data_IF_083105854272
#
_entry.id   IF_083105854272
#
_cell.length_a   1.000
_cell.length_b   1.000
_cell.length_c   1.000
_cell.angle_alpha   90.00
_cell.angle_beta   90.00
_cell.angle_gamma   90.00
#
_symmetry.space_group_name_H-M   'P 1'
#
loop_
_entity.id
_entity.type
_entity.pdbx_description
1 polymer ?
#
# COMPACT_ATOMS: atom_id res chain seq x y z
N UNK A 1 -16.03 -20.38 -17.30
CA UNK A 1 -16.10 -21.67 -16.89
C UNK A 1 -15.52 -22.13 -15.31
N UNK A 2 -15.85 -23.10 -14.55
CA UNK A 2 -14.40 -23.51 -13.19
C UNK A 2 -13.42 -24.01 -13.81
N UNK A 3 -12.30 -24.21 -13.29
CA UNK A 3 -11.12 -24.88 -13.13
C UNK A 3 -12.01 -26.18 -13.27
N UNK A 4 -11.11 -27.39 -14.21
CA UNK A 4 -11.60 -28.83 -14.35
C UNK A 4 -10.22 -28.67 -13.46
N UNK A 5 -10.02 -29.15 -12.34
CA UNK A 5 -8.93 -29.13 -10.89
C UNK A 5 -9.39 -30.84 -10.09
N UNK A 6 -8.58 -31.45 -10.04
CA UNK A 6 -8.99 -32.54 -8.60
C UNK A 6 -9.28 -32.00 -7.42
N UNK A 7 -9.70 -32.36 -6.27
CA UNK A 7 -9.60 -32.61 -4.71
C UNK A 7 -8.01 -31.97 -4.14
N UNK A 8 -7.60 -32.91 -4.53
CA UNK A 8 -5.95 -33.15 -4.20
C UNK A 8 -5.36 -32.32 -4.65
N UNK A 9 -5.51 -31.68 -6.02
CA UNK A 9 -4.82 -31.17 -6.56
C UNK A 9 -5.28 -29.18 -5.88
N UNK A 10 -6.45 -28.99 -5.33
CA UNK A 10 -6.57 -27.62 -5.07
C UNK A 10 -6.18 -27.68 -3.77
N UNK A 11 -6.28 -28.47 -2.87
CA UNK A 11 -5.86 -29.08 -1.49
C UNK A 11 -4.43 -28.61 -1.66
N UNK A 12 -3.21 -28.67 -2.83
CA UNK A 12 -2.13 -28.54 -2.67
C UNK A 12 -1.57 -26.61 -2.70
N UNK A 13 -2.51 -26.47 -3.62
CA UNK A 13 -2.37 -24.85 -4.58
C UNK A 13 -3.33 -23.81 -2.72
N UNK A 14 -3.93 -24.81 -1.96
CA UNK A 14 -4.69 -24.15 -0.92
C UNK A 14 -3.45 -24.04 -0.06
N UNK A 15 -2.98 -25.17 0.06
CA UNK A 15 -1.91 -25.32 1.49
C UNK A 15 -0.52 -24.54 1.23
N UNK A 16 -0.30 -24.31 -0.40
CA UNK A 16 0.52 -23.02 -0.71
C UNK A 16 0.20 -21.71 -0.90
N UNK A 17 -0.90 -21.41 -0.93
CA UNK A 17 -2.12 -19.78 -0.33
C UNK A 17 -1.62 -19.55 0.88
N UNK A 18 -2.70 -20.87 1.99
CA UNK A 18 -2.53 -20.54 3.24
C UNK A 18 -0.88 -20.15 3.82
N UNK A 19 -0.05 -21.27 3.06
CA UNK A 19 1.15 -21.15 4.31
C UNK A 19 1.76 -20.92 5.47
N UNK A 20 0.55 -21.74 6.25
CA UNK A 20 0.59 -22.05 7.32
C UNK A 20 -0.10 -21.04 8.40
N UNK A 21 -0.80 -20.03 7.32
CA UNK A 21 -1.62 -18.66 8.33
C UNK A 21 -3.23 -19.35 8.51
N UNK A 22 -3.01 -19.42 10.20
CA UNK A 22 -4.40 -20.12 10.45
C UNK A 22 -5.44 -19.09 10.44
N UNK A 23 -5.29 -18.00 10.22
CA UNK A 23 -6.55 -16.68 10.50
C UNK A 23 -6.89 -16.62 8.73
N UNK A 24 -6.69 -17.42 7.68
CA UNK A 24 -6.94 -16.39 6.33
C UNK A 24 -7.97 -17.85 6.13
N UNK A 25 -9.18 -16.46 5.15
CA UNK A 25 -10.67 -17.28 5.32
C UNK A 25 -10.92 -17.91 3.91
N UNK A 26 -11.63 -18.53 3.89
CA UNK A 26 -12.40 -19.49 2.46
C UNK A 26 -12.35 -18.19 1.18
N UNK A 27 -13.20 -17.27 1.85
CA UNK A 27 -13.57 -15.94 0.47
C UNK A 27 -11.62 -15.47 -0.23
N UNK A 28 -10.74 -15.26 0.94
CA UNK A 28 -9.66 -14.80 0.54
C UNK A 28 -8.62 -15.78 0.04
N UNK A 29 -8.66 -17.14 0.08
CA UNK A 29 -7.72 -18.17 -0.74
C UNK A 29 -8.51 -18.14 -2.00
N UNK A 30 -9.98 -18.50 -2.46
CA UNK A 30 -10.92 -18.35 -3.30
C UNK A 30 -10.45 -17.04 -4.33
N UNK A 31 -10.27 -15.84 -3.70
CA UNK A 31 -9.62 -14.92 -4.44
C UNK A 31 -8.08 -15.14 -4.86
N UNK A 32 -7.30 -15.49 -4.34
CA UNK A 32 -5.38 -15.68 -4.47
C UNK A 32 -6.04 -16.75 -5.75
N UNK A 33 -7.19 -17.91 -5.49
CA UNK A 33 -6.93 -18.89 -6.37
C UNK A 33 -7.47 -18.25 -8.17
N UNK A 34 -8.34 -17.30 -7.63
CA UNK A 34 -8.78 -16.56 -8.94
C UNK A 34 -7.59 -15.83 -9.69
N UNK A 35 -7.05 -15.10 -8.75
CA UNK A 35 -5.65 -14.35 -9.21
C UNK A 35 -4.94 -15.30 -10.19
N UNK A 36 -4.52 -16.48 -9.79
CA UNK A 36 -3.22 -17.30 -10.01
C UNK A 36 -4.62 -17.93 -11.82
N UNK A 37 -5.55 -17.42 -11.79
CA UNK A 37 -6.49 -17.95 -12.73
C UNK A 37 -7.37 -19.10 -12.92
N UNK A 38 -7.06 -19.53 -11.71
CA UNK A 38 -7.92 -21.10 -11.05
C UNK A 38 -9.29 -20.28 -10.72
N UNK A 39 -10.57 -20.37 -10.94
CA UNK A 39 -11.80 -20.21 -11.11
C UNK A 39 -12.36 -21.47 -10.31
N UNK A 40 -12.45 -21.24 -9.17
CA UNK A 40 -13.22 -22.87 -7.96
C UNK A 40 -14.43 -22.28 -7.82
N UNK A 41 -15.06 -23.41 -7.59
CA UNK A 41 -16.55 -22.92 -6.58
C UNK A 41 -16.35 -22.63 -5.22
N UNK A 42 -17.13 -22.03 -4.66
CA UNK A 42 -16.94 -21.58 -3.41
C UNK A 42 -17.72 -22.66 -2.49
N UNK A 43 -17.78 -23.83 -2.58
CA UNK A 43 -18.33 -25.25 -2.29
C UNK A 43 -16.69 -26.12 -1.86
N UNK A 44 -16.43 -25.73 -3.21
CA UNK A 44 -15.27 -26.92 -2.95
C UNK A 44 -13.93 -26.17 -2.67
N UNK A 45 -13.79 -25.10 -2.30
CA UNK A 45 -12.90 -23.87 -1.71
C UNK A 45 -13.29 -23.91 -0.22
N UNK A 46 -14.04 -24.14 0.26
CA UNK A 46 -14.48 -24.46 1.56
C UNK A 46 -14.52 -25.63 1.60
N UNK A 47 -14.47 -26.89 1.42
CA UNK A 47 -14.28 -27.88 1.66
C UNK A 47 -12.81 -28.32 1.94
N UNK A 48 -12.13 -28.03 0.65
CA UNK A 48 -10.55 -28.17 0.89
C UNK A 48 -9.94 -27.50 2.24
N UNK A 49 -10.34 -26.49 2.29
CA UNK A 49 -9.64 -25.54 3.60
C UNK A 49 -10.48 -26.54 4.93
N UNK A 50 -11.56 -27.25 5.10
CA UNK A 50 -11.89 -27.85 6.14
C UNK A 50 -11.14 -29.21 6.00
N UNK A 51 -11.14 -29.75 4.98
CA UNK A 51 -9.86 -30.73 5.08
C UNK A 51 -8.73 -30.65 5.03
N UNK A 52 -7.72 -29.81 4.73
CA UNK A 52 -6.51 -29.37 5.38
C UNK A 52 -5.94 -29.08 6.24
N UNK A 53 -7.10 -27.75 7.33
CA UNK A 53 -6.57 -27.39 8.60
C UNK A 53 -8.34 -27.13 9.38
N UNK A 54 -9.11 -28.71 9.63
CA UNK A 54 -10.24 -28.70 10.33
C UNK A 54 -10.15 -27.34 11.77
N UNK A 55 -9.08 -27.58 12.22
CA UNK A 55 -8.55 -26.72 13.62
C UNK A 55 -8.39 -25.20 13.27
N UNK A 56 -8.00 -24.70 12.13
CA UNK A 56 -7.72 -23.31 12.00
C UNK A 56 -9.31 -22.76 11.29
N UNK A 57 -9.96 -23.74 11.04
CA UNK A 57 -11.48 -23.41 10.88
C UNK A 57 -12.39 -23.12 11.68
N UNK A 58 -12.53 -23.97 13.18
CA UNK A 58 -12.86 -23.38 14.39
C UNK A 58 -12.80 -22.53 14.68
N UNK A 59 -11.39 -22.38 14.74
CA UNK A 59 -10.79 -20.87 15.20
C UNK A 59 -11.29 -19.62 15.06
N UNK A 60 -11.19 -19.68 13.29
CA UNK A 60 -12.27 -18.62 12.40
C UNK A 60 -13.51 -18.33 12.84
N UNK A 61 -14.20 -19.40 13.02
CA UNK A 61 -15.36 -19.53 13.41
C UNK A 61 -15.86 -18.40 14.56
N UNK A 62 -15.07 -19.09 15.84
CA UNK A 62 -14.98 -18.44 17.40
C UNK A 62 -14.43 -16.91 17.55
N UNK A 63 -13.68 -16.13 16.22
CA UNK A 63 -13.20 -15.12 16.52
C UNK A 63 -14.20 -13.75 16.20
N UNK A 64 -14.21 -13.31 17.12
CA UNK A 64 -14.76 -12.01 17.27
C UNK A 64 -14.78 -11.28 16.10
N UNK A 65 -16.06 -10.76 15.16
CA UNK A 65 -16.04 -9.93 14.04
C UNK A 65 -16.12 -8.37 15.08
N UNK A 66 -15.08 -7.47 14.36
CA UNK A 66 -15.42 -5.67 14.59
C UNK A 66 -16.77 -5.51 14.59
N UNK A 67 -17.85 -4.75 15.15
CA UNK A 67 -19.13 -4.18 15.07
C UNK A 67 -18.57 -2.92 13.63
N UNK A 68 -19.80 -3.13 12.57
CA UNK A 68 -19.60 -3.11 11.21
C UNK A 68 -20.08 -0.98 11.49
N UNK A 69 -19.14 0.06 11.16
CA UNK A 69 -20.05 1.60 10.93
C UNK A 69 -19.99 1.92 9.51
N UNK A 70 -21.27 2.44 9.41
CA UNK A 70 -21.32 3.13 8.55
C UNK A 70 -20.54 4.19 7.95
N UNK A 71 -19.95 3.98 6.39
CA UNK A 71 -19.01 4.84 5.87
C UNK A 71 -19.44 5.37 4.95
N UNK A 72 -19.23 7.13 4.05
CA UNK A 72 -19.54 7.11 2.48
C UNK A 72 -19.05 8.52 2.64
N UNK A 73 -18.62 8.48 1.13
CA UNK A 73 -18.14 9.39 0.76
C UNK A 73 -18.23 9.74 -0.64
N UNK A 74 -18.09 10.89 -1.70
CA UNK A 74 -19.17 11.47 -2.90
C UNK A 74 -18.67 9.98 -4.20
N UNK A 75 -17.80 9.62 -4.03
CA UNK A 75 -17.02 8.42 -5.06
C UNK A 75 -15.64 7.66 -4.89
N UNK A 76 -15.35 7.03 -6.38
CA UNK A 76 -13.85 6.70 -6.44
C UNK A 76 -13.07 7.93 -6.19
N UNK A 77 -11.65 7.97 -6.04
CA UNK A 77 -10.77 9.01 -6.04
C UNK A 77 -11.13 10.37 -4.71
N UNK A 78 -12.52 10.47 -4.54
CA UNK A 78 -13.10 11.39 -3.60
C UNK A 78 -11.95 11.37 -2.22
N UNK A 79 -11.76 10.43 -1.65
CA UNK A 79 -10.65 10.38 -0.49
C UNK A 79 -9.93 9.00 -0.37
N UNK A 80 -8.64 9.09 -0.15
CA UNK A 80 -7.56 8.34 0.06
C UNK A 80 -7.38 7.99 1.43
N UNK A 81 -7.50 7.41 2.16
CA UNK A 81 -6.92 7.09 3.80
C UNK A 81 -5.23 6.90 3.96
N UNK A 82 -4.35 6.85 4.28
CA UNK A 82 -3.30 6.81 4.12
C UNK A 82 -2.60 6.72 5.43
N UNK A 83 -1.60 5.67 5.46
CA UNK A 83 -1.63 5.27 7.40
C UNK A 83 -0.45 4.86 7.50
N UNK A 84 0.95 4.57 8.53
CA UNK A 84 2.11 3.70 8.69
C UNK A 84 1.43 3.09 9.77
N UNK A 85 1.83 1.31 9.75
CA UNK A 85 1.13 0.54 10.58
C UNK A 85 2.85 0.23 11.08
N UNK A 86 2.81 -0.19 12.58
CA UNK A 86 3.93 -0.07 13.21
C UNK A 86 3.95 -1.77 13.84
N UNK A 87 3.30 -2.33 13.45
CA UNK A 87 3.69 -3.92 14.02
C UNK A 87 4.95 -4.91 14.05
N UNK A 88 5.24 -4.25 12.87
CA UNK A 88 7.03 -5.00 13.45
C UNK A 88 7.78 -3.78 13.37
N UNK A 89 7.59 -2.73 13.80
CA UNK A 89 9.13 -1.71 14.45
C UNK A 89 9.74 -2.30 15.14
N UNK A 90 9.83 -3.25 15.86
CA UNK A 90 10.52 -4.19 16.57
C UNK A 90 11.90 -4.30 15.92
N UNK A 91 11.28 -4.42 15.10
CA UNK A 91 12.67 -5.41 13.87
C UNK A 91 12.72 -4.02 13.05
N UNK A 92 12.87 -3.16 13.30
CA UNK A 92 12.13 -1.44 11.96
C UNK A 92 12.13 -1.81 11.01
N UNK A 93 10.69 -2.22 10.94
CA UNK A 93 10.07 -3.14 9.79
C UNK A 93 8.70 -2.00 10.00
N UNK A 94 8.26 -1.20 8.56
CA UNK A 94 7.50 0.07 8.93
C UNK A 94 6.30 -0.72 7.77
N UNK A 95 5.31 -0.76 7.33
CA UNK A 95 4.34 -1.02 6.34
C UNK A 95 3.54 0.03 6.41
N UNK A 96 3.79 0.83 5.07
CA UNK A 96 3.06 2.01 4.39
C UNK A 96 1.80 1.76 3.83
N UNK A 97 0.44 2.22 4.17
CA UNK A 97 -0.77 2.11 2.92
C UNK A 97 -1.58 3.16 2.57
N UNK A 98 -2.59 2.96 1.94
CA UNK A 98 -3.05 3.52 1.46
C UNK A 98 -4.47 2.73 0.51
N UNK A 99 -6.06 3.48 0.92
CA UNK A 99 -6.81 2.48 0.68
C UNK A 99 -7.83 4.20 -0.03
N UNK A 100 -8.71 3.56 -1.19
CA UNK A 100 -9.85 4.26 -1.43
C UNK A 100 -11.05 4.10 -0.43
N UNK A 101 -11.44 5.14 -0.06
CA UNK A 101 -12.59 5.25 1.08
C UNK A 101 -13.69 4.99 0.30
N UNK A 102 -14.17 4.89 -0.99
CA UNK A 102 -15.48 4.61 -1.39
C UNK A 102 -15.63 3.23 -1.61
N UNK A 103 -14.36 3.11 -2.52
CA UNK A 103 -14.21 1.13 -2.81
C UNK A 103 -13.70 0.37 -2.00
N UNK A 104 -13.15 0.65 -1.01
CA UNK A 104 -12.08 0.14 -0.24
C UNK A 104 -10.73 -0.89 -1.01
N UNK A 105 -10.96 -0.30 -2.22
CA UNK A 105 -9.41 -0.65 -3.05
C UNK A 105 -8.04 0.01 -2.26
N UNK A 106 -7.62 -1.34 -2.28
CA UNK A 106 -6.10 -0.92 -2.00
C UNK A 106 -5.41 -0.14 -2.93
N UNK A 107 -4.90 0.93 -3.09
CA UNK A 107 -4.45 1.73 -3.45
C UNK A 107 -2.57 1.44 -3.75
N UNK A 108 -2.11 1.06 -2.86
CA UNK A 108 -0.60 1.06 -2.34
C UNK A 108 -0.09 0.08 -1.14
N UNK A 109 0.18 -0.86 -0.95
CA UNK A 109 0.80 -1.38 0.75
C UNK A 109 2.44 -1.69 0.13
N UNK A 110 3.55 -1.06 1.06
CA UNK A 110 4.59 -1.18 0.76
C UNK A 110 5.08 -1.57 2.40
N UNK A 111 6.33 -2.36 2.75
CA UNK A 111 6.98 -2.81 3.49
C UNK A 111 8.69 -2.05 3.31
N UNK A 112 9.15 -0.75 4.34
CA UNK A 112 10.27 -0.36 4.10
C UNK A 112 10.63 -0.59 5.93
N UNK A 113 12.18 -0.51 5.38
CA UNK A 113 13.37 -0.09 6.80
C UNK A 113 13.24 1.19 7.90
N UNK A 114 12.40 1.97 7.24
CA UNK A 114 12.18 3.31 7.45
C UNK A 114 11.07 3.74 7.39
N UNK A 115 10.53 4.94 8.01
CA UNK A 115 9.37 5.84 8.30
C UNK A 115 9.57 7.19 7.76
N UNK A 116 10.51 7.38 6.75
CA UNK A 116 10.52 8.60 5.69
C UNK A 116 9.47 8.59 5.24
N UNK A 117 9.14 10.17 5.54
CA UNK A 117 8.29 10.76 4.33
C UNK A 117 8.52 10.88 2.86
N UNK A 118 9.75 10.87 2.23
CA UNK A 118 10.33 10.88 0.97
C UNK A 118 9.56 9.11 0.19
N UNK A 119 9.46 8.35 1.16
CA UNK A 119 9.16 6.90 0.78
C UNK A 119 7.73 6.77 1.29
N UNK A 120 6.96 7.44 1.45
CA UNK A 120 5.24 7.18 1.38
C UNK A 120 5.01 8.14 0.38
N UNK A 121 5.76 9.00 -0.09
CA UNK A 121 5.56 9.86 -1.12
C UNK A 121 5.96 8.88 -2.15
N UNK A 122 6.90 8.30 -2.40
CA UNK A 122 6.87 7.62 -3.80
C UNK A 122 6.54 6.48 -3.75
N UNK A 123 5.74 6.03 -2.68
CA UNK A 123 4.45 5.21 -3.13
C UNK A 123 3.38 6.19 -3.32
N UNK A 124 2.84 6.52 -2.91
CA UNK A 124 1.75 7.50 -3.31
C UNK A 124 1.65 7.78 -5.09
N UNK A 125 3.01 8.77 -5.40
CA UNK A 125 3.11 8.86 -6.57
C UNK A 125 2.85 7.59 -7.51
N UNK A 126 3.08 6.42 -7.67
CA UNK A 126 3.37 5.28 -7.78
C UNK A 126 1.58 4.67 -8.31
N UNK A 127 1.07 5.08 -7.14
CA UNK A 127 -0.11 4.39 -7.00
C UNK A 127 -0.89 5.60 -7.92
N UNK A 128 -0.67 6.82 -7.58
CA UNK A 128 -1.13 8.08 -8.65
C UNK A 128 -1.26 7.60 -9.93
N UNK A 129 -0.25 7.24 -10.23
CA UNK A 129 -0.19 6.84 -11.89
C UNK A 129 -1.01 6.08 -12.58
N UNK A 130 -1.39 5.17 -11.00
CA UNK A 130 -2.24 3.86 -11.75
C UNK A 130 -3.64 4.04 -11.38
N UNK A 131 -3.97 5.17 -10.45
CA UNK A 131 -5.38 5.19 -10.19
C UNK A 131 -5.96 6.57 -10.67
N UNK A 132 -5.12 7.41 -10.60
CA UNK A 132 -5.48 8.92 -11.05
C UNK A 132 -4.90 9.64 -9.60
N UNK A 133 -5.23 10.94 -9.92
CA UNK A 133 -5.04 11.96 -8.25
C UNK A 133 -6.19 11.46 -7.33
N UNK A 134 -6.08 11.29 -6.06
CA UNK A 134 -7.58 11.56 -5.58
C UNK A 134 -7.83 13.25 -5.54
N UNK A 135 -9.08 13.38 -5.16
CA UNK A 135 -9.53 15.02 -4.74
C UNK A 135 -8.76 15.31 -3.33
N UNK A 136 -8.78 14.45 -2.60
CA UNK A 136 -8.65 14.49 -0.89
C UNK A 136 -7.50 13.09 -0.62
N UNK A 137 -6.94 13.40 0.07
CA UNK A 137 -6.40 12.28 1.07
C UNK A 137 -6.53 12.65 2.58
N UNK A 138 -6.89 11.52 3.48
CA UNK A 138 -6.53 11.62 4.95
C UNK A 138 -5.72 10.77 5.20
N UNK A 139 -4.75 11.14 6.77
CA UNK A 139 -3.70 10.78 7.25
C UNK A 139 -4.25 11.36 8.59
N UNK A 140 -3.31 10.48 9.25
CA UNK A 140 -2.88 10.73 10.72
C UNK A 140 -2.08 12.59 10.94
N UNK A 141 -1.54 12.60 12.24
CA UNK A 141 -0.69 13.61 12.11
C UNK A 141 0.93 13.22 12.07
N UNK A 142 1.50 11.79 11.67
CA UNK A 142 2.26 11.45 11.43
C UNK A 142 3.45 11.98 10.33
N UNK A 143 4.55 12.63 10.77
CA UNK A 143 5.56 13.05 10.06
C UNK A 143 5.60 12.30 8.72
N UNK A 144 5.96 11.15 8.53
CA UNK A 144 5.67 10.42 7.49
C UNK A 144 4.91 10.95 6.22
N UNK A 145 3.79 11.21 7.06
CA UNK A 145 2.71 12.24 5.67
C UNK A 145 3.08 13.12 5.57
N UNK A 146 3.58 13.99 5.98
CA UNK A 146 4.32 15.34 5.31
C UNK A 146 4.31 15.69 4.01
N UNK A 147 4.93 14.77 3.23
CA UNK A 147 5.55 15.03 1.47
C UNK A 147 4.26 14.52 0.61
N UNK A 148 3.55 13.77 1.14
CA UNK A 148 1.95 13.62 0.58
C UNK A 148 1.15 15.06 0.91
N UNK A 149 0.83 15.39 2.05
CA UNK A 149 -0.11 16.53 2.32
C UNK A 149 0.41 17.37 1.87
N UNK A 150 1.88 18.11 1.59
CA UNK A 150 2.25 18.75 1.09
C UNK A 150 1.99 19.27 -0.38
N UNK A 151 2.21 17.59 -1.66
CA UNK A 151 2.01 17.65 -2.68
C UNK A 151 0.62 17.77 -3.03
N UNK A 152 -0.45 16.93 -1.81
CA UNK A 152 -1.61 17.12 -2.60
C UNK A 152 -1.93 18.70 -2.13
N UNK A 153 -2.13 19.60 -1.23
CA UNK A 153 -2.08 20.83 -1.29
C UNK A 153 -1.75 21.93 -2.77
N UNK A 154 -0.56 21.55 -2.87
CA UNK A 154 0.12 21.81 -4.09
C UNK A 154 -0.41 21.34 -5.17
N UNK A 155 -0.93 20.38 -5.73
CA UNK A 155 -1.55 19.82 -7.13
C UNK A 155 -3.39 20.65 -6.92
N UNK A 156 -3.72 20.01 -5.61
CA UNK A 156 -4.89 20.49 -5.54
C UNK A 156 -5.48 21.85 -5.20
N UNK A 157 -4.69 22.68 -4.72
CA UNK A 157 -4.89 23.47 -4.04
C UNK A 157 -4.51 23.50 -2.48
N UNK A 158 -4.15 24.77 -2.05
CA UNK A 158 -4.51 25.45 -0.24
C UNK A 158 -5.66 25.16 -0.02
N UNK A 159 -5.96 25.08 1.71
CA UNK A 159 -7.24 25.62 1.49
C UNK A 159 -8.63 24.79 1.49
N UNK A 160 -8.73 24.07 0.33
CA UNK A 160 -9.90 23.47 0.39
C UNK A 160 -10.21 22.09 1.03
N UNK A 161 -9.00 21.85 2.01
CA UNK A 161 -8.70 20.76 2.50
C UNK A 161 -8.44 19.23 1.54
N UNK A 162 -7.19 19.51 0.99
CA UNK A 162 -6.81 18.62 -0.01
C UNK A 162 -6.04 17.64 0.29
N UNK A 163 -5.20 17.82 1.88
CA UNK A 163 -5.02 17.19 2.85
C UNK A 163 -5.69 17.02 4.09
N UNK A 164 -6.11 15.86 4.55
CA UNK A 164 -7.54 16.14 5.71
C UNK A 164 -6.54 15.37 7.29
N UNK A 165 -5.55 16.14 7.88
CA UNK A 165 -4.68 15.68 9.19
C UNK A 165 -6.03 15.53 10.18
N UNK A 166 -5.75 14.44 10.70
CA UNK A 166 -6.84 14.18 12.26
C UNK A 166 -6.08 13.18 13.01
N UNK A 167 -7.13 12.94 13.95
CA UNK A 167 -6.20 11.67 14.99
C UNK A 167 -6.77 10.61 13.68
N UNK A 168 -6.04 9.42 14.27
CA UNK A 168 -6.63 8.18 13.50
C UNK A 168 -7.29 7.50 13.62
N UNK A 169 -8.51 7.37 14.80
CA UNK A 169 -9.55 7.14 14.58
C UNK A 169 -10.69 7.45 13.76
N UNK A 170 -10.43 8.60 12.77
CA UNK A 170 -10.61 9.25 11.52
C UNK A 170 -10.45 8.49 10.27
N UNK A 171 -9.26 7.60 10.50
CA UNK A 171 -9.02 7.04 9.23
C UNK A 171 -9.50 5.29 9.54
N UNK A 172 -10.88 5.67 9.39
CA UNK A 172 -11.36 3.80 9.43
C UNK A 172 -10.87 3.34 8.56
N UNK A 173 -10.67 3.53 7.55
CA UNK A 173 -10.91 2.43 6.38
C UNK A 173 -9.65 1.74 5.99
N UNK A 174 -8.63 2.38 6.20
CA UNK A 174 -7.41 1.82 6.56
C UNK A 174 -6.57 1.58 8.16
N UNK A 175 -7.28 1.34 9.02
CA UNK A 175 -7.29 1.27 10.26
C UNK A 175 -7.93 -0.29 10.32
N UNK A 176 -8.96 -0.53 9.81
CA UNK A 176 -9.65 -1.60 9.16
C UNK A 176 -9.34 -2.56 8.40
N UNK A 177 -8.51 -1.93 7.42
CA UNK A 177 -7.61 -2.58 6.58
C UNK A 177 -6.24 -3.37 7.15
N UNK A 178 -6.04 -2.61 8.04
CA UNK A 178 -4.70 -3.52 8.78
C UNK A 178 -5.12 -4.40 9.67
N UNK A 179 -6.18 -4.56 10.28
CA UNK A 179 -7.30 -5.33 11.39
C UNK A 179 -7.31 -6.85 10.45
N UNK A 180 -7.16 -6.42 8.97
CA UNK A 180 -7.46 -7.84 7.60
C UNK A 180 -6.29 -7.80 6.98
N UNK A 181 -5.14 -7.25 7.35
CA UNK A 181 -3.70 -7.28 6.88
C UNK A 181 -3.25 -8.54 7.93
N UNK A 182 -3.33 -7.65 9.27
CA UNK A 182 -3.28 -8.36 10.43
C UNK A 182 -2.95 -10.10 10.26
N UNK A 183 -4.95 -10.74 9.90
CA UNK A 183 -4.81 -11.83 9.88
C UNK A 183 -4.58 -12.70 8.28
N UNK A 184 -4.15 -11.81 7.83
CA UNK A 184 -3.87 -12.01 5.88
C UNK A 184 -2.73 -12.30 6.13
N UNK A 185 -1.82 -11.58 6.91
CA UNK A 185 -0.17 -12.22 7.02
C UNK A 185 0.69 -11.40 7.62
N UNK A 186 0.27 -10.61 8.36
CA UNK A 186 1.55 -9.58 9.08
C UNK A 186 1.65 -10.68 10.66
N UNK A 187 0.38 -11.57 11.08
CA UNK A 187 0.68 -11.76 12.45
C UNK A 187 1.64 -13.22 12.15
N UNK A 188 1.73 -13.16 11.11
CA UNK A 188 3.32 -15.01 10.60
C UNK A 188 4.04 -14.41 11.10
N UNK A 189 4.93 -13.13 10.31
CA UNK A 189 5.71 -12.25 9.99
C UNK A 189 5.84 -12.22 11.88
N UNK A 190 4.79 -11.56 12.57
CA UNK A 190 5.35 -11.70 13.81
C UNK A 190 5.78 -12.56 14.58
N UNK A 191 4.82 -13.35 14.68
CA UNK A 191 5.06 -14.50 15.23
C UNK A 191 6.52 -15.13 14.90
N UNK A 192 6.91 -15.69 13.95
CA UNK A 192 7.98 -15.66 12.97
C UNK A 192 9.44 -15.12 13.92
N UNK A 193 9.17 -14.05 13.70
CA UNK A 193 10.37 -12.70 14.41
C UNK A 193 10.66 -12.99 16.07
N UNK A 194 9.08 -13.16 16.42
CA UNK A 194 9.36 -13.16 18.03
C UNK A 194 10.09 -14.96 18.40
N UNK A 195 9.46 -16.09 17.51
CA UNK A 195 10.45 -17.01 17.50
C UNK A 195 11.91 -17.62 17.16
N UNK A 196 12.15 -16.42 16.13
CA UNK A 196 13.51 -16.24 16.10
C UNK A 196 14.40 -15.37 16.69
N UNK A 197 13.88 -14.59 17.67
CA UNK A 197 14.51 -14.32 18.70
C UNK A 197 14.63 -15.04 20.12
N UNK A 198 13.77 -15.69 20.61
CA UNK A 198 13.56 -16.76 21.56
C UNK A 198 14.13 -17.92 21.24
N UNK A 199 14.60 -18.51 19.85
CA UNK A 199 15.54 -19.38 19.71
C UNK A 199 17.54 -19.14 19.72
N UNK A 200 17.18 -17.69 19.66
CA UNK A 200 18.52 -17.27 19.82
C UNK A 200 19.10 -17.51 18.05
N UNK A 201 18.35 -17.35 17.49
CA UNK A 201 18.93 -17.20 16.12
C UNK A 201 19.02 -16.04 15.11
N UNK A 202 17.98 -14.95 16.12
CA UNK A 202 18.54 -12.99 15.65
C UNK A 202 18.80 -12.70 17.25
N UNK A 203 19.41 -12.04 17.19
CA UNK A 203 19.38 -10.95 18.24
C UNK A 203 19.21 -9.24 17.07
N UNK A 204 18.47 -8.53 18.43
CA UNK A 204 17.84 -7.30 17.63
C UNK A 204 18.61 -6.20 17.58
N UNK A 205 19.66 -6.40 18.96
CA UNK A 205 20.84 -5.44 19.58
C UNK A 205 22.28 -5.40 18.35
N UNK A 206 22.09 -6.67 17.65
CA UNK A 206 23.14 -7.05 16.72
C UNK A 206 22.84 -6.10 15.46
N UNK A 207 23.35 -5.78 14.84
CA UNK A 207 23.75 -4.63 13.68
C UNK A 207 23.39 -5.82 12.42
N UNK A 208 24.65 -6.73 12.38
CA UNK A 208 24.58 -7.85 11.33
C UNK A 208 23.24 -8.74 11.35
N UNK A 209 23.21 -9.02 12.61
CA UNK A 209 21.48 -10.01 12.48
C UNK A 209 20.42 -9.21 12.23
N UNK A 210 20.10 -8.09 12.45
CA UNK A 210 19.14 -6.99 11.69
C UNK A 210 19.10 -6.66 10.45
N UNK A 211 20.21 -6.36 9.44
CA UNK A 211 20.85 -6.42 8.32
C UNK A 211 20.60 -7.54 7.67
N UNK A 212 20.68 -8.62 7.92
CA UNK A 212 20.42 -10.12 7.52
C UNK A 212 18.66 -10.30 7.45
N UNK A 213 17.69 -9.85 8.28
CA UNK A 213 16.75 -10.18 8.45
C UNK A 213 15.75 -9.46 7.57
N UNK A 214 16.22 -8.01 7.36
CA UNK A 214 16.22 -7.46 6.92
C UNK A 214 15.85 -7.70 4.96
N UNK A 215 17.39 -8.41 4.52
CA UNK A 215 17.88 -8.87 3.06
C UNK A 215 17.12 -9.72 3.11
N UNK A 216 16.50 -10.81 3.94
CA UNK A 216 15.53 -11.92 3.55
C UNK A 216 14.52 -11.44 3.61
N UNK A 217 13.79 -10.73 4.85
CA UNK A 217 12.45 -10.73 4.74
C UNK A 217 11.81 -9.78 4.16
N UNK A 218 12.59 -8.01 3.94
CA UNK A 218 11.31 -7.08 3.30
C UNK A 218 11.37 -7.83 1.82
N UNK A 219 11.98 -8.43 0.89
CA UNK A 219 11.37 -8.97 -0.36
C UNK A 219 10.80 -10.08 0.00
N UNK A 220 10.63 -10.65 0.76
CA UNK A 220 8.99 -11.77 1.20
C UNK A 220 7.89 -11.35 1.68
N UNK A 221 8.13 -10.20 2.81
CA UNK A 221 6.94 -9.14 3.13
C UNK A 221 6.39 -8.76 2.44
N UNK A 222 7.18 -7.98 0.89
CA UNK A 222 6.55 -6.75 0.01
C UNK A 222 6.22 -7.75 -1.21
N UNK A 223 6.63 -8.73 -1.51
CA UNK A 223 6.18 -10.11 -2.12
C UNK A 223 4.62 -10.36 -1.85
N UNK A 224 4.87 -10.72 -0.22
CA UNK A 224 3.17 -11.46 0.21
C UNK A 224 2.05 -9.96 0.66
N UNK A 225 2.59 -8.93 0.52
CA UNK A 225 2.02 -7.64 0.58
C UNK A 225 1.01 -7.49 -0.78
N UNK A 226 1.58 -7.73 -2.25
CA UNK A 226 1.56 -7.88 -2.96
C UNK A 226 0.47 -8.62 -3.67
N UNK A 227 0.68 -9.72 -3.27
CA UNK A 227 -0.67 -10.95 -3.45
C UNK A 227 -1.74 -10.63 -2.93
N UNK A 228 -1.60 -10.25 -1.41
CA UNK A 228 -2.69 -9.62 -0.33
C UNK A 228 -3.69 -8.50 -0.94
N UNK A 229 -2.87 -7.53 -1.86
CA UNK A 229 -3.45 -6.83 -2.52
C UNK A 229 -3.97 -7.03 -4.18
N UNK A 230 -3.72 -7.90 -4.38
CA UNK A 230 -4.31 -8.23 -5.71
C UNK A 230 -5.73 -8.92 -5.08
N UNK A 231 -5.16 -10.25 -4.29
CA UNK A 231 -6.17 -10.84 -3.62
C UNK A 231 -7.24 -9.92 -3.36
N UNK A 232 -6.81 -8.63 -1.96
CA UNK A 232 -8.08 -7.78 -1.74
C UNK A 232 -8.51 -7.24 -2.78
N UNK A 233 -8.26 -6.30 -3.65
CA UNK A 233 -8.43 -5.81 -4.56
C UNK A 233 -9.65 -6.94 -5.65
N UNK A 234 -9.56 -8.15 -5.65
CA UNK A 234 -10.46 -8.84 -6.52
C UNK A 234 -11.52 -9.75 -5.94
N UNK A 235 -11.74 -9.62 -4.34
CA UNK A 235 -12.44 -10.64 -3.56
C UNK A 235 -13.70 -9.67 -3.49
N UNK A 236 -14.91 -10.71 -3.82
CA UNK A 236 -16.37 -10.25 -3.37
C UNK A 236 -16.50 -9.60 -1.95
N UNK A 237 -17.14 -8.55 -2.03
CA UNK A 237 -17.19 -7.96 -0.85
C UNK A 237 -18.79 -8.21 -0.78
N UNK A 238 -19.30 -8.68 0.64
CA UNK A 238 -20.56 -9.33 0.61
C UNK A 238 -21.48 -7.93 0.68
N UNK A 239 -21.17 -7.23 1.42
CA UNK A 239 -22.62 -5.95 1.88
C UNK A 239 -22.11 -5.32 0.45
N UNK A 240 -21.99 -5.25 -0.73
CA UNK A 240 -21.39 -4.69 -2.07
C UNK A 240 -22.14 -5.70 -3.15
N UNK A 241 -22.69 -6.47 -2.72
CA UNK A 241 -23.15 -7.66 -3.37
C UNK A 241 -22.39 -8.74 -4.39
N UNK A 242 -21.13 -8.60 -3.68
CA UNK A 242 -20.24 -9.45 -4.13
C UNK A 242 -19.27 -8.93 -5.37
N UNK A 243 -19.78 -7.48 -5.38
CA UNK A 243 -18.58 -6.73 -6.00
C UNK A 243 -17.34 -6.80 -5.65
N UNK A 244 -16.09 -6.62 -6.55
CA UNK A 244 -14.79 -6.21 -5.81
C UNK A 244 -14.47 -5.40 -5.21
N UNK A 245 -13.55 -4.49 -4.53
CA UNK A 245 -12.79 -3.46 -4.69
C UNK A 245 -12.53 -2.78 -5.69
N UNK A 246 -12.05 -3.49 -6.80
CA UNK A 246 -11.60 -2.93 -8.34
C UNK A 246 -12.93 -2.65 -9.32
N UNK A 247 -13.61 -3.95 -8.33
CA UNK A 247 -15.08 -3.55 -9.87
C UNK A 247 -15.63 -2.57 -9.36
N UNK A 248 -15.75 -2.41 -8.12
CA UNK A 248 -16.64 -1.04 -7.40
C UNK A 248 -15.79 -0.22 -7.94
N UNK A 249 -14.64 0.39 -7.86
CA UNK A 249 -13.72 1.45 -8.31
C UNK A 249 -14.07 1.71 -9.67
N UNK A 250 -14.27 0.88 -10.76
CA UNK A 250 -14.05 0.98 -11.93
C UNK A 250 -15.85 1.21 -12.38
N UNK A 251 -16.70 1.04 -11.78
CA UNK A 251 -18.00 0.99 -12.02
C UNK A 251 -18.16 2.47 -11.35
N UNK A 252 -17.95 2.67 -9.80
CA UNK A 252 -18.32 3.92 -9.87
C UNK A 252 -17.60 5.07 -10.47
N UNK A 253 -16.08 5.38 -11.35
CA UNK A 253 -15.71 5.92 -12.05
C UNK A 253 -16.19 6.42 -12.77
N UNK A 254 -16.86 5.02 -13.95
CA UNK A 254 -18.00 5.18 -15.36
C UNK A 254 -19.65 5.42 -15.09
N UNK A 255 -19.75 5.31 -13.83
CA UNK A 255 -20.87 6.17 -13.30
C UNK A 255 -20.86 7.85 -13.60
N UNK A 256 -19.56 8.11 -12.86
CA UNK A 256 -19.48 9.15 -12.50
C UNK A 256 -18.42 10.31 -13.50
N UNK A 257 -18.35 9.94 -15.09
CA UNK A 257 -17.07 10.43 -15.88
C UNK A 257 -18.09 11.77 -16.67
N UNK A 258 -19.29 11.72 -16.21
CA UNK A 258 -19.72 12.61 -17.31
C UNK A 258 -19.91 14.28 -15.68
N UNK A 259 -19.44 13.56 -14.69
CA UNK A 259 -19.72 14.90 -13.36
C UNK A 259 -17.84 15.58 -13.77
N UNK A 260 -18.29 16.81 -13.00
CA UNK A 260 -17.11 17.63 -13.26
C UNK A 260 -16.73 17.45 -12.03
N UNK A 261 -16.51 16.55 -11.14
CA UNK A 261 -15.82 15.90 -10.13
C UNK A 261 -13.92 16.01 -10.38
N UNK A 262 -13.39 17.09 -9.11
CA UNK A 262 -11.57 17.16 -9.24
C UNK A 262 -11.31 15.53 -9.34
N UNK A 263 -11.93 14.49 -8.62
CA UNK A 263 -11.45 13.75 -8.62
C UNK A 263 -11.64 12.38 -9.83
N UNK A 264 -12.44 12.36 -10.83
CA UNK A 264 -12.84 12.13 -12.25
C UNK A 264 -12.39 12.56 -13.37
N UNK A 265 -11.84 14.00 -13.18
CA UNK A 265 -11.22 14.49 -14.59
C UNK A 265 -9.92 14.33 -14.55
N UNK A 266 -8.72 13.64 -13.57
CA UNK A 266 -7.58 12.91 -13.60
C UNK A 266 -7.72 11.65 -14.17
N UNK A 267 -8.96 11.15 -14.08
CA UNK A 267 -8.84 9.88 -14.51
C UNK A 267 -9.22 9.50 -16.01
N UNK A 268 -9.88 10.52 -16.50
CA UNK A 268 -10.78 10.63 -17.77
C UNK A 268 -10.41 11.61 -18.98
N UNK A 269 -9.74 12.95 -18.43
CA UNK A 269 -9.18 13.84 -19.11
C UNK A 269 -7.70 13.66 -19.86
N UNK A 270 -7.04 12.83 -19.44
CA UNK A 270 -5.82 12.67 -19.41
C UNK A 270 -5.78 11.35 -20.66
N UNK A 271 -6.84 10.91 -21.36
CA UNK A 271 -7.56 10.41 -22.34
C UNK A 271 -7.51 10.96 -23.43
N UNK A 272 -8.47 12.19 -22.95
CA UNK A 272 -9.18 13.18 -24.34
C UNK A 272 -8.05 14.03 -24.83
N UNK A 273 -6.96 14.24 -24.29
CA UNK A 273 -5.60 14.83 -24.56
C UNK A 273 -4.73 14.11 -25.34
N UNK A 274 -4.89 12.83 -25.42
CA UNK A 274 -4.42 11.38 -25.98
C UNK A 274 -4.57 11.71 -27.34
N UNK A 275 -6.29 10.89 -27.15
CA UNK A 275 -6.95 11.07 -28.33
C UNK A 275 -6.64 12.49 -28.94
N UNK A 276 -7.00 13.72 -29.07
CA UNK A 276 -7.15 14.94 -30.07
C UNK A 276 -5.76 14.90 -30.79
N UNK A 277 -4.92 14.62 -30.04
CA UNK A 277 -3.55 14.86 -31.10
C UNK A 277 -3.37 13.71 -32.14
N UNK A 278 -4.02 12.74 -31.90
CA UNK A 278 -3.90 11.61 -33.53
C UNK A 278 -4.97 12.01 -34.66
N UNK A 279 -5.95 13.12 -34.61
CA UNK A 279 -6.30 13.71 -35.69
C UNK A 279 -6.31 14.80 -35.95
N UNK A 280 -5.39 15.40 -36.78
CA UNK A 280 -4.83 16.55 -36.68
C UNK A 280 -4.05 16.56 -38.16
N UNK A 281 -2.92 16.00 -38.55
CA UNK A 281 -1.99 16.11 -39.46
C UNK A 281 -2.44 15.94 -41.06
N UNK A 282 -2.80 17.78 -41.40
CA UNK A 282 -2.81 18.12 -42.34
C UNK A 282 -2.56 19.64 -42.47
N UNK A 283 -1.19 20.08 -42.85
CA UNK A 283 -0.53 21.39 -43.35
C UNK A 283 -1.37 23.05 -43.59
N UNK A 284 -0.62 23.71 -43.64
CA UNK A 284 -0.22 24.55 -43.58
C UNK A 284 -0.58 25.66 -43.64
N UNK A 285 0.16 27.50 -43.15
CA UNK A 285 -0.34 28.60 -43.38
C UNK A 285 0.11 29.84 -42.33
N UNK A 286 1.46 30.09 -42.86
CA UNK A 286 1.61 31.58 -42.42
C UNK A 286 1.61 32.35 -40.81
N UNK A 287 3.16 32.27 -40.68
CA UNK A 287 3.41 33.67 -39.90
C UNK A 287 2.23 34.50 -40.16
N UNK A 288 2.01 35.18 -38.71
CA UNK A 288 2.02 37.03 -38.92
C UNK A 288 2.24 37.27 -37.00
N UNK A 289 2.80 38.16 -36.71
CA UNK A 289 3.01 38.64 -35.51
C UNK A 289 2.37 39.77 -35.75
N UNK A 290 1.79 39.80 -33.94
CA UNK A 290 0.76 41.36 -34.03
C UNK A 290 0.99 41.31 -32.36
N UNK A 291 1.96 42.33 -32.09
CA UNK A 291 2.15 43.04 -31.01
C UNK A 291 0.96 43.93 -30.33
N UNK A 292 0.37 44.11 -29.19
CA UNK A 292 -0.46 45.04 -28.71
C UNK A 292 -1.41 44.92 -28.33
N UNK A 293 -2.06 44.96 -27.41
CA UNK A 293 -2.20 46.40 -26.65
C UNK A 293 -2.19 46.08 -25.41
N UNK A 294 -1.78 46.64 -23.79
CA UNK A 294 -1.91 47.27 -22.85
C UNK A 294 -3.24 48.30 -22.41
N UNK A 295 -3.84 47.96 -21.99
CA UNK A 295 -5.01 48.25 -20.89
C UNK A 295 -4.85 48.54 -19.15
N UNK A 296 -4.75 49.30 -18.68
CA UNK A 296 -3.74 50.02 -17.52
C UNK A 296 -5.19 49.62 -16.73
N UNK A 297 -4.52 49.58 -15.22
CA UNK A 297 -6.08 49.73 -14.66
C UNK A 297 -5.57 51.30 -14.12
N UNK A 298 -7.58 51.25 -12.72
CA UNK A 298 -6.99 52.77 -12.48
C UNK A 298 -8.14 51.53 -11.32
N UNK A 299 -7.33 52.02 -10.00
CA UNK A 299 -6.88 52.76 -9.20
C UNK A 299 -8.03 53.52 -8.08
N UNK A 300 -7.93 52.86 -7.10
CA UNK A 300 -8.13 53.78 -5.66
C UNK A 300 -8.55 52.43 -4.36
N UNK A 301 -8.06 52.09 -3.71
CA UNK A 301 -7.05 53.23 -2.76
C UNK A 301 -6.65 51.98 -1.38
N UNK A 302 -5.60 53.55 -1.13
CA UNK A 302 -4.79 52.90 -0.15
C UNK A 302 -4.99 52.62 0.97
N UNK A 303 -4.53 51.34 1.50
CA UNK A 303 -4.43 51.53 3.08
C UNK A 303 -3.01 50.73 4.04
N UNK A 304 -2.00 51.41 4.37
CA UNK A 304 -0.82 50.92 4.45
C UNK A 304 -0.43 50.15 5.57
N UNK A 305 -0.37 48.94 5.75
CA UNK A 305 0.23 48.02 6.75
C UNK A 305 1.19 46.96 6.45
N UNK A 306 2.89 47.51 6.81
CA UNK A 306 3.60 46.57 6.56
C UNK A 306 3.41 45.37 7.32
N UNK A 307 3.64 44.48 6.77
CA UNK A 307 3.96 42.66 7.13
C UNK A 307 4.44 41.96 6.68
N UNK A 308 5.88 41.69 6.67
CA UNK A 308 6.63 40.55 5.74
C UNK A 308 5.71 39.20 6.33
N UNK A 309 5.27 39.32 5.64
CA UNK A 309 4.47 36.95 5.53
C UNK A 309 4.49 36.52 4.32
N UNK A 310 5.60 37.05 3.73
CA UNK A 310 5.86 35.88 2.51
C UNK A 310 6.77 34.63 2.74
N UNK A 311 7.64 34.81 3.92
CA UNK A 311 8.58 33.19 4.01
C UNK A 311 8.39 32.41 4.94
N UNK A 312 7.26 33.03 5.87
CA UNK A 312 6.84 32.29 7.22
C UNK A 312 5.87 31.27 7.12
N UNK A 313 5.02 31.54 6.30
CA UNK A 313 3.52 30.33 6.06
C UNK A 313 4.13 28.82 5.61
N UNK A 314 5.50 29.03 4.59
CA UNK A 314 5.81 28.25 4.02
C UNK A 314 6.80 26.83 5.52
N UNK A 315 7.26 28.11 5.85
CA UNK A 315 8.07 27.33 7.52
C UNK A 315 7.17 26.11 8.02
N UNK A 316 6.09 27.17 8.39
CA UNK A 316 5.36 26.39 9.07
C UNK A 316 4.01 25.21 8.62
N UNK A 317 4.37 25.35 7.32
CA UNK A 317 3.46 23.59 6.34
C UNK A 317 4.89 22.67 6.54
N UNK A 318 5.81 22.52 6.96
CA UNK A 318 6.85 22.07 6.12
C UNK A 318 7.91 21.58 7.87
N UNK A 319 7.94 22.44 8.77
CA UNK A 319 8.55 21.84 9.81
C UNK A 319 7.38 21.19 10.95
N UNK A 320 7.35 19.98 10.67
CA UNK A 320 5.92 18.72 11.24
C UNK A 320 7.33 17.90 12.11
N UNK A 321 8.05 17.69 13.42
CA UNK A 321 8.30 16.60 13.94
C UNK A 321 7.73 15.33 13.80
N UNK A 322 8.59 14.46 13.53
CA UNK A 322 8.97 13.18 13.27
C UNK A 322 8.88 12.62 14.22
N UNK A 323 7.10 12.12 15.23
CA UNK A 323 7.14 11.16 16.63
C UNK A 323 7.61 9.72 16.55
N UNK A 324 8.11 9.04 15.47
CA UNK A 324 8.45 8.01 15.32
C UNK A 324 9.67 8.15 14.21
N UNK A 325 10.91 7.68 14.95
CA UNK A 325 11.90 7.51 14.35
C UNK A 325 12.30 5.96 14.39
N UNK A 326 12.96 5.48 12.89
CA UNK A 326 13.23 3.98 13.04
C UNK A 326 14.62 4.24 12.59
N UNK A 327 15.45 3.87 13.85
CA UNK A 327 16.86 3.78 13.19
C UNK A 327 17.16 2.66 12.41
N UNK A 328 18.29 3.80 11.34
CA UNK A 328 19.11 3.11 10.38
C UNK A 328 19.83 1.65 10.71
N UNK A 329 20.23 0.85 10.11
CA UNK A 329 20.81 -0.02 10.25
C UNK A 329 22.39 0.25 10.03
N UNK A 330 23.00 0.61 10.98
CA UNK A 330 24.71 0.73 11.22
C UNK A 330 25.42 -0.67 10.50
N UNK A 331 25.06 -1.48 10.69
CA UNK A 331 25.96 -2.57 9.73
C UNK A 331 26.03 -2.59 7.85
N UNK A 332 26.90 -2.66 6.77
CA UNK A 332 26.92 -2.61 5.72
C UNK A 332 27.92 -3.71 5.25
N UNK A 333 28.10 -4.16 4.28
CA UNK A 333 28.89 -5.09 3.61
C UNK A 333 29.40 -3.89 2.48
N UNK A 334 30.53 -4.69 2.50
CA UNK A 334 31.42 -4.25 0.67
C UNK A 334 30.74 -4.69 -0.20
N UNK A 335 30.84 -4.31 -1.97
CA UNK A 335 30.74 -4.41 -2.42
C UNK A 335 31.19 -5.82 -2.89
N UNK A 336 31.91 -6.82 -3.04
CA UNK A 336 32.66 -8.30 -3.12
C UNK A 336 31.83 -8.94 -2.43
N UNK A 337 31.26 -8.74 -1.00
CA UNK A 337 31.01 -9.38 0.43
C UNK A 337 28.93 -9.43 -0.28
N UNK A 338 28.83 -8.30 -0.98
CA UNK A 338 27.88 -8.22 -1.31
C UNK A 338 27.24 -9.28 -2.19
N UNK A 339 27.95 -9.17 -3.12
CA UNK A 339 27.44 -10.15 -4.62
C UNK A 339 27.67 -11.41 -4.37
N UNK A 340 28.69 -12.00 -3.42
CA UNK A 340 28.53 -13.25 -2.87
C UNK A 340 26.93 -13.56 -1.78
N UNK A 341 26.99 -12.71 -1.04
CA UNK A 341 25.61 -12.80 -0.79
C UNK A 341 24.28 -12.89 -1.66
N UNK A 342 23.97 -11.75 -2.43
CA UNK A 342 23.50 -11.85 -3.22
C UNK A 342 23.75 -13.78 -4.28
N UNK A 343 24.69 -14.27 -4.75
CA UNK A 343 24.87 -15.17 -5.41
C UNK A 343 24.32 -16.34 -4.54
N UNK A 344 25.08 -16.66 -3.17
CA UNK A 344 24.43 -18.30 -2.55
C UNK A 344 22.80 -17.20 -1.50
N UNK A 345 22.69 -16.92 -1.39
CA UNK A 345 21.33 -16.36 -0.57
C UNK A 345 20.41 -15.37 -1.21
N UNK A 346 19.68 -16.11 -2.28
CA UNK A 346 18.44 -15.21 -2.98
C UNK A 346 17.28 -15.47 -2.00
N UNK A 347 17.32 -14.27 -1.27
CA UNK A 347 15.74 -14.06 -0.75
C UNK A 347 14.33 -14.76 -0.82
N UNK A 348 13.99 -15.17 -1.88
CA UNK A 348 12.83 -15.54 -2.92
C UNK A 348 12.63 -16.57 -3.20
N UNK A 349 14.03 -17.49 -2.58
CA UNK A 349 13.93 -19.21 -2.66
C UNK A 349 13.50 -19.96 -1.76
N UNK A 350 13.17 -20.97 -1.97
CA UNK A 350 12.19 -21.81 -1.06
C UNK A 350 10.54 -21.83 -0.87
N UNK A 351 9.82 -22.58 -0.23
CA UNK A 351 8.55 -22.32 -0.07
C UNK A 351 8.05 -21.65 0.50
N UNK A 352 6.74 -20.69 0.62
CA UNK A 352 6.20 -20.24 1.32
C UNK A 352 6.18 -20.53 3.04
N UNK A 353 5.99 -22.10 3.36
CA UNK A 353 5.12 -22.54 4.39
C UNK A 353 6.65 -23.24 5.23
N UNK A 354 8.02 -22.66 4.35
CA UNK A 354 9.46 -22.87 4.86
C UNK A 354 9.75 -21.49 5.86
N UNK A 355 8.81 -20.61 5.80
CA UNK A 355 8.86 -19.19 6.18
C UNK A 355 10.42 -18.49 5.90
N UNK A 356 11.46 -19.46 5.19
CA UNK A 356 12.79 -18.67 5.14
C UNK A 356 13.54 -18.67 6.28
N UNK A 357 13.53 -19.68 7.29
CA UNK A 357 14.13 -19.83 8.44
C UNK A 357 15.68 -20.47 8.05
N UNK A 358 15.84 -21.54 7.55
CA UNK A 358 16.74 -22.10 6.84
C UNK A 358 17.93 -20.81 6.05
N UNK A 359 17.40 -20.19 5.39
CA UNK A 359 18.09 -18.93 4.80
C UNK A 359 18.48 -17.83 5.90
N UNK A 360 17.84 -17.50 6.71
CA UNK A 360 18.10 -16.68 7.78
C UNK A 360 19.58 -17.10 8.44
N UNK A 361 19.12 -18.78 8.97
CA UNK A 361 20.15 -19.00 9.35
C UNK A 361 21.52 -19.65 8.94
N UNK A 362 21.29 -19.93 7.56
CA UNK A 362 22.34 -19.97 7.04
C UNK A 362 23.23 -18.79 6.81
N UNK A 363 22.34 -17.53 6.19
CA UNK A 363 22.90 -15.67 6.06
C UNK A 363 23.97 -15.70 7.05
N UNK A 364 23.03 -15.79 9.01
CA UNK A 364 23.75 -15.50 9.85
C UNK A 364 25.25 -15.98 9.86
N UNK A 365 25.01 -17.35 10.15
CA UNK A 365 26.51 -18.18 9.78
C UNK A 365 27.30 -18.24 9.01
N UNK A 366 27.09 -17.80 7.82
CA UNK A 366 28.27 -17.27 6.73
C UNK A 366 28.37 -15.88 7.17
N UNK A 367 27.75 -15.03 7.62
CA UNK A 367 28.28 -13.39 7.89
C UNK A 367 29.14 -13.39 9.10
N UNK A 368 28.83 -14.39 10.16
CA UNK A 368 29.32 -14.75 11.61
C UNK A 368 30.96 -15.21 10.96
N UNK A 369 30.79 -15.88 9.98
CA UNK A 369 32.11 -16.91 10.08
C UNK A 369 33.09 -16.49 8.99
N UNK A 370 32.75 -15.12 8.22
CA UNK A 370 33.44 -14.09 7.92
C UNK A 370 34.10 -12.92 8.52
N UNK A 371 33.52 -11.99 9.53
CA UNK A 371 33.27 -11.17 10.42
C UNK A 371 33.99 -11.49 11.85
N UNK A 372 33.77 -12.68 11.97
CA UNK A 372 34.64 -13.35 13.46
C UNK A 372 35.70 -14.16 13.11
#
# INVERSE_FOLDING_TARGET
MYAELTDSALDEHVQDIVAGNEQIGPEAVRASLRVRGLRVQRRRGRASMLQINPGAAALRAVLRRPERRTYQVAGPNSLWHIDGNHKLIRWRIVIHGAIDGYSRLVVFLHASNNNRSSTVLSSFIRAVVSYGVPSRVRTDRGGENNAVCLMMNIFRGFDRGSALRGRSTHNQRIERLWGDLWRGMTNVYCDLFHHLEEEGIIDIDNEMHLWALHYIYLPRINRDLKDFTQQWNNHGLRTERHLSPLQIFVRGSLQQQGRASTAMQDIFQTRAAAAAGTIGGTADGSVTATESETTAAQGLGTDSGGGAHGTDELGLLVDWPERITVPDIEFTLDGPMMEQVVELFNPLTGTRGSHGIELISGLIYFLDSTYH
#
